data_IF_614056029870
#
_entry.id   IF_614056029870
#
_cell.length_a   1.000
_cell.length_b   1.000
_cell.length_c   1.000
_cell.angle_alpha   90.00
_cell.angle_beta   90.00
_cell.angle_gamma   90.00
#
_symmetry.space_group_name_H-M   'P 1'
#
loop_
_entity.id
_entity.type
_entity.pdbx_description
1 polymer ?
#
# COMPACT_ATOMS: atom_id res chain seq x y z
N UNK A 1 69.45 -17.94 27.55
CA UNK A 1 70.08 -16.61 27.95
C UNK A 1 68.43 -15.96 27.77
N UNK A 2 67.97 -15.18 28.85
CA UNK A 2 66.26 -14.23 28.62
C UNK A 2 66.63 -13.05 28.13
N UNK A 3 65.89 -12.42 27.43
CA UNK A 3 65.30 -11.08 27.41
C UNK A 3 64.27 -11.27 26.37
N UNK A 4 62.87 -10.69 26.31
CA UNK A 4 62.32 -10.25 26.83
C UNK A 4 61.24 -8.96 25.92
N UNK A 5 60.13 -9.35 26.24
CA UNK A 5 59.76 -8.00 25.96
C UNK A 5 58.44 -8.34 26.05
N UNK A 6 57.52 -8.36 27.59
CA UNK A 6 56.12 -8.27 28.37
C UNK A 6 55.48 -7.11 28.26
N UNK A 7 55.79 -6.29 27.47
CA UNK A 7 55.25 -4.59 27.93
C UNK A 7 54.61 -4.01 26.01
N UNK A 8 53.44 -4.83 25.98
CA UNK A 8 52.73 -4.45 24.63
C UNK A 8 51.31 -5.43 25.16
N UNK A 9 50.15 -4.76 25.17
CA UNK A 9 49.53 -3.74 24.60
C UNK A 9 48.33 -3.59 25.50
N UNK A 10 48.27 -2.75 26.86
CA UNK A 10 47.24 -2.41 27.51
C UNK A 10 46.22 -1.67 27.10
N UNK A 11 45.95 -1.36 25.35
CA UNK A 11 45.16 -0.86 24.89
C UNK A 11 44.72 -1.95 24.15
N UNK A 12 44.93 -3.24 23.79
CA UNK A 12 44.50 -4.20 22.85
C UNK A 12 43.59 -5.06 24.00
N UNK A 13 43.69 -4.64 25.14
CA UNK A 13 42.54 -5.06 26.48
C UNK A 13 41.40 -4.11 26.67
N UNK A 14 42.21 -2.58 26.73
CA UNK A 14 40.87 -1.82 26.75
C UNK A 14 40.05 -1.66 25.39
N UNK A 15 40.81 -1.92 24.05
CA UNK A 15 40.05 -1.99 22.63
C UNK A 15 38.96 -3.28 22.73
N UNK A 16 39.37 -4.57 23.32
CA UNK A 16 37.81 -5.19 23.35
C UNK A 16 37.10 -5.04 24.58
N UNK A 17 37.19 -4.22 25.22
CA UNK A 17 36.09 -4.05 26.66
C UNK A 17 35.47 -3.24 25.97
N UNK A 18 36.05 -2.33 25.26
CA UNK A 18 34.87 -0.70 24.75
C UNK A 18 34.51 -1.72 23.18
N UNK A 19 34.99 -2.39 22.75
CA UNK A 19 34.26 -3.11 21.96
C UNK A 19 32.74 -3.62 22.35
N UNK A 20 33.04 -4.35 23.40
CA UNK A 20 31.78 -5.40 23.96
C UNK A 20 30.80 -5.16 24.08
N UNK A 21 31.44 -3.91 24.94
CA UNK A 21 30.03 -2.63 25.45
C UNK A 21 29.58 -2.05 24.49
N UNK A 22 30.79 -1.57 23.05
CA UNK A 22 29.61 -0.57 22.32
C UNK A 22 28.78 -1.60 21.59
N UNK A 23 29.01 -2.48 20.92
CA UNK A 23 27.96 -3.81 20.24
C UNK A 23 27.28 -3.85 21.06
N UNK A 24 26.74 -4.00 22.95
CA UNK A 24 25.47 -4.26 23.49
C UNK A 24 24.95 -2.71 23.51
N UNK A 25 25.57 -1.72 24.22
CA UNK A 25 24.66 -0.57 23.74
C UNK A 25 23.98 -0.25 22.38
N UNK A 26 24.60 -1.01 21.17
CA UNK A 26 24.15 -0.69 20.10
C UNK A 26 22.72 -1.61 19.73
N UNK A 27 23.05 -3.02 20.74
CA UNK A 27 21.82 -4.07 20.72
C UNK A 27 20.58 -3.50 21.65
N UNK A 28 21.28 -2.89 22.62
CA UNK A 28 19.98 -2.19 23.39
C UNK A 28 19.58 -0.75 22.55
N UNK A 29 19.90 -0.22 21.42
CA UNK A 29 18.76 1.03 21.28
C UNK A 29 18.07 0.18 20.10
N UNK A 30 18.44 -0.14 19.36
CA UNK A 30 17.33 -0.99 18.70
C UNK A 30 16.41 -1.61 18.54
N UNK A 31 16.28 -2.23 20.13
CA UNK A 31 15.00 -3.14 20.07
C UNK A 31 14.12 -2.36 20.98
N UNK A 32 14.42 -1.00 21.10
CA UNK A 32 13.15 -0.38 21.88
C UNK A 32 11.85 0.45 21.21
N UNK A 33 12.01 0.37 19.69
CA UNK A 33 11.12 0.87 19.30
C UNK A 33 10.18 -0.07 18.65
N UNK A 34 10.71 -1.31 18.39
CA UNK A 34 10.25 -2.66 18.06
C UNK A 34 8.72 -3.04 19.20
N UNK A 35 9.07 -3.42 20.10
CA UNK A 35 8.31 -3.06 20.86
C UNK A 35 6.27 -2.52 21.31
N UNK A 36 6.87 -1.06 21.03
CA UNK A 36 5.98 -0.24 21.19
C UNK A 36 5.07 -0.57 19.98
N UNK A 37 5.60 -0.94 18.66
CA UNK A 37 4.47 -0.99 17.29
C UNK A 37 3.97 -2.20 17.29
N UNK A 38 4.61 -3.69 18.00
CA UNK A 38 3.64 -4.94 18.38
C UNK A 38 2.66 -4.45 19.43
N UNK A 39 2.54 -3.79 20.40
CA UNK A 39 1.72 -3.64 21.29
C UNK A 39 0.68 -2.82 20.56
N UNK A 40 1.15 -1.76 19.27
CA UNK A 40 0.47 -1.07 18.90
C UNK A 40 -0.41 -2.10 17.75
N UNK A 41 0.30 -3.00 17.18
CA UNK A 41 -0.35 -4.01 16.41
C UNK A 41 -1.36 -4.77 17.21
N UNK A 42 -1.47 -5.49 18.42
CA UNK A 42 -2.31 -6.00 18.79
C UNK A 42 -3.65 -5.67 19.66
N UNK A 43 -3.30 -4.37 20.14
CA UNK A 43 -4.37 -3.40 20.15
C UNK A 43 -5.41 -3.27 18.62
N UNK A 44 -4.39 -3.19 17.70
CA UNK A 44 -5.14 -2.78 16.15
C UNK A 44 -6.00 -4.21 15.90
N UNK A 45 -5.35 -5.20 16.40
CA UNK A 45 -5.87 -6.45 15.60
C UNK A 45 -6.82 -7.08 16.32
N UNK A 46 -6.94 -6.80 17.85
CA UNK A 46 -8.14 -7.24 18.82
C UNK A 46 -9.15 -6.51 18.72
N UNK A 47 -9.15 -4.56 17.85
CA UNK A 47 -10.38 -4.30 17.64
C UNK A 47 -10.66 -4.74 15.94
N UNK A 48 -10.18 -4.99 15.41
CA UNK A 48 -10.21 -5.71 14.11
C UNK A 48 -10.86 -6.84 14.36
N UNK A 49 -10.40 -7.31 14.97
CA UNK A 49 -11.35 -9.03 15.31
C UNK A 49 -12.86 -8.70 15.92
N UNK A 50 -12.94 -7.87 17.25
CA UNK A 50 -13.97 -7.15 18.01
C UNK A 50 -14.97 -6.85 17.08
N UNK A 51 -14.45 -6.06 16.04
CA UNK A 51 -15.46 -5.42 14.92
C UNK A 51 -16.40 -7.03 14.31
N UNK A 52 -15.23 -7.41 13.24
CA UNK A 52 -15.41 -8.42 12.74
C UNK A 52 -16.02 -9.62 13.70
N UNK A 53 -15.75 -9.79 14.93
CA UNK A 53 -17.26 -10.50 15.47
C UNK A 53 -18.46 -9.66 16.07
N UNK A 54 -18.38 -8.64 15.97
CA UNK A 54 -19.63 -8.07 16.44
C UNK A 54 -20.37 -7.97 14.65
N UNK A 55 -20.07 -7.50 14.09
CA UNK A 55 -20.52 -7.82 12.23
C UNK A 55 -20.71 -8.97 12.29
N UNK A 56 -20.37 -10.12 12.76
CA UNK A 56 -20.90 -11.08 12.55
C UNK A 56 -22.20 -11.65 13.57
N UNK A 57 -22.19 -11.22 14.33
CA UNK A 57 -22.97 -11.35 15.57
C UNK A 57 -24.14 -10.94 15.42
N UNK A 58 -24.06 -9.48 14.64
CA UNK A 58 -25.32 -8.40 14.06
C UNK A 58 -26.36 -9.02 13.23
N UNK A 59 -26.11 -10.60 12.12
CA UNK A 59 -26.70 -10.98 11.44
C UNK A 59 -26.81 -10.21 10.04
N UNK A 60 -26.45 -9.09 9.76
CA UNK A 60 -26.84 -8.22 8.51
C UNK A 60 -24.98 -7.84 9.02
N UNK A 61 -24.50 -7.54 7.43
CA UNK A 61 -23.34 -7.10 6.70
C UNK A 61 -23.76 -5.11 7.32
N UNK A 62 -23.08 -4.87 8.21
CA UNK A 62 -23.74 -3.39 8.50
C UNK A 62 -23.00 -2.24 8.05
N UNK A 63 -23.28 -2.62 6.56
CA UNK A 63 -22.66 -1.63 5.13
C UNK A 63 -24.57 -1.93 4.80
N UNK A 64 -25.59 -1.04 4.68
CA UNK A 64 -26.91 -1.15 4.73
C UNK A 64 -27.20 -1.93 3.43
N UNK A 65 -27.68 -2.49 3.18
CA UNK A 65 -28.26 -3.00 1.53
C UNK A 65 -28.80 -1.60 0.46
N UNK A 66 -28.85 -0.02 1.11
CA UNK A 66 -28.66 0.78 0.58
C UNK A 66 -27.38 0.94 -0.25
N UNK A 67 -26.22 1.41 0.86
CA UNK A 67 -24.88 1.09 0.39
C UNK A 67 -24.44 0.22 -0.39
N UNK A 68 -24.41 -0.97 -0.40
CA UNK A 68 -24.15 -1.95 -1.60
C UNK A 68 -24.87 -1.56 -2.81
N UNK A 69 -26.41 -1.10 -2.94
CA UNK A 69 -27.24 -0.57 -4.07
C UNK A 69 -26.20 0.78 -4.79
N UNK A 70 -26.35 1.21 -3.65
CA UNK A 70 -25.85 2.63 -4.36
C UNK A 70 -24.22 2.60 -5.19
N UNK A 71 -23.51 2.19 -4.22
CA UNK A 71 -21.83 1.09 -4.83
C UNK A 71 -22.01 0.39 -6.29
N UNK A 72 -23.12 -0.48 -6.34
CA UNK A 72 -22.80 -0.83 -7.10
C UNK A 72 -23.14 -0.32 -8.28
N UNK A 73 -24.52 0.58 -8.21
CA UNK A 73 -24.99 1.46 -9.50
C UNK A 73 -23.85 2.22 -9.84
N UNK A 74 -22.92 2.77 -8.71
CA UNK A 74 -21.82 3.64 -8.90
C UNK A 74 -20.89 2.53 -9.90
N UNK A 75 -20.42 1.61 -9.66
CA UNK A 75 -19.04 0.70 -10.81
C UNK A 75 -19.75 0.20 -11.33
N UNK A 76 -21.19 -0.43 -11.72
CA UNK A 76 -21.61 -0.36 -12.54
C UNK A 76 -21.14 1.14 -14.14
N UNK A 77 -21.82 2.21 -13.45
CA UNK A 77 -21.76 3.50 -14.50
C UNK A 77 -19.79 3.69 -15.03
N UNK A 78 -19.10 3.42 -13.62
CA UNK A 78 -18.28 3.49 -14.10
C UNK A 78 -17.31 2.50 -14.86
N UNK A 79 -17.72 1.34 -14.92
CA UNK A 79 -17.19 0.45 -15.92
C UNK A 79 -17.53 0.68 -17.32
N UNK A 80 -18.57 1.23 -17.40
CA UNK A 80 -19.29 1.42 -18.64
C UNK A 80 -18.63 2.69 -19.34
N UNK A 81 -18.03 3.67 -17.98
CA UNK A 81 -17.40 4.72 -18.69
C UNK A 81 -15.65 4.23 -19.32
N UNK A 82 -15.52 3.72 -18.33
CA UNK A 82 -14.15 2.64 -18.85
C UNK A 82 -14.03 2.33 -20.19
N UNK A 83 -15.04 1.58 -20.31
CA UNK A 83 -15.21 0.51 -21.33
C UNK A 83 -15.33 1.59 -22.74
N UNK A 84 -16.11 2.47 -22.94
CA UNK A 84 -16.59 3.50 -23.47
C UNK A 84 -15.15 4.38 -23.75
N UNK A 85 -13.96 4.73 -23.17
CA UNK A 85 -13.46 4.75 -23.34
C UNK A 85 -12.25 4.37 -24.12
N UNK A 86 -11.88 3.03 -23.19
CA UNK A 86 -11.13 2.17 -23.93
C UNK A 86 -11.42 1.99 -25.79
N UNK A 87 -12.44 1.90 -25.75
CA UNK A 87 -13.04 1.64 -27.37
C UNK A 87 -13.08 2.57 -28.36
N UNK A 88 -13.01 3.91 -27.72
CA UNK A 88 -12.40 5.55 -28.03
C UNK A 88 -11.04 4.99 -28.44
N UNK A 89 -10.24 4.82 -27.23
CA UNK A 89 -9.00 4.87 -27.57
C UNK A 89 -8.23 3.86 -28.56
N UNK A 90 -8.90 2.23 -28.68
CA UNK A 90 -8.92 1.57 -29.82
C UNK A 90 -9.14 2.22 -31.02
N UNK A 91 -10.68 2.93 -31.48
CA UNK A 91 -10.35 4.07 -32.47
C UNK A 91 -9.55 4.24 -33.00
N UNK A 92 -9.18 5.68 -32.06
CA UNK A 92 -8.25 6.49 -32.32
C UNK A 92 -6.84 5.87 -32.64
N UNK A 93 -6.64 4.71 -32.29
CA UNK A 93 -5.15 3.98 -32.23
C UNK A 93 -5.36 3.28 -34.28
N UNK A 94 -6.43 3.14 -34.26
CA UNK A 94 -6.98 2.54 -35.85
C UNK A 94 -7.27 3.33 -36.80
N UNK A 95 -7.69 4.46 -36.38
CA UNK A 95 -7.32 5.69 -37.56
C UNK A 95 -5.79 6.74 -37.27
N UNK A 96 -5.10 6.58 -36.69
CA UNK A 96 -4.14 6.98 -36.51
C UNK A 96 -2.80 6.24 -37.10
N UNK A 97 -3.24 5.00 -37.07
CA UNK A 97 -2.43 4.44 -37.78
C UNK A 97 -2.65 4.46 -39.05
N UNK A 98 -3.70 4.38 -40.09
CA UNK A 98 -4.43 4.20 -41.39
C UNK A 98 -4.28 5.27 -42.07
N UNK A 99 -4.49 6.77 -41.30
CA UNK A 99 -4.37 8.28 -42.12
C UNK A 99 -3.03 8.57 -41.44
N UNK A 100 -2.21 8.54 -40.86
CA UNK A 100 -1.45 9.36 -40.21
C UNK A 100 -0.40 8.69 -39.79
N UNK A 101 -0.34 7.59 -40.22
CA UNK A 101 1.06 6.71 -40.17
C UNK A 101 2.06 6.82 -38.80
N UNK A 102 1.05 7.27 -37.79
CA UNK A 102 1.76 7.40 -36.26
C UNK A 102 2.19 5.44 -36.16
N UNK A 103 3.37 5.88 -35.33
CA UNK A 103 3.99 4.77 -34.47
C UNK A 103 3.04 4.67 -33.52
N UNK A 104 3.53 3.21 -33.18
CA UNK A 104 2.67 2.42 -31.90
C UNK A 104 2.80 2.87 -31.14
N UNK A 105 1.53 3.32 -30.59
CA UNK A 105 1.67 4.15 -28.86
C UNK A 105 2.11 2.99 -27.91
N UNK A 106 3.20 3.35 -27.10
CA UNK A 106 3.25 1.98 -26.13
C UNK A 106 2.03 1.44 -25.05
N UNK A 107 2.04 0.00 -25.46
CA UNK A 107 0.10 -0.32 -24.37
C UNK A 107 0.81 0.19 -22.75
N UNK A 108 1.87 -0.17 -22.76
CA UNK A 108 1.85 0.42 -20.99
C UNK A 108 1.57 2.01 -20.68
N UNK A 109 1.44 2.73 -21.63
CA UNK A 109 0.58 4.17 -21.36
C UNK A 109 -0.65 3.61 -21.36
N UNK A 110 -1.13 3.25 -22.59
CA UNK A 110 -2.59 2.84 -22.69
C UNK A 110 -3.09 1.77 -21.54
N UNK A 111 -2.73 1.27 -21.30
CA UNK A 111 -2.78 0.51 -19.71
C UNK A 111 -3.46 1.67 -18.34
N UNK A 112 -2.28 2.58 -18.36
CA UNK A 112 -1.94 3.15 -17.34
C UNK A 112 -3.50 4.27 -17.39
N UNK A 113 -3.14 4.84 -18.75
CA UNK A 113 -4.66 6.35 -18.77
C UNK A 113 -6.01 4.89 -18.50
N UNK A 114 -6.41 4.02 -19.14
CA UNK A 114 -7.48 3.19 -18.77
C UNK A 114 -7.94 3.20 -17.56
N UNK A 115 -6.77 2.60 -16.66
CA UNK A 115 -6.78 2.19 -15.65
C UNK A 115 -6.92 3.71 -14.86
N UNK A 116 -6.32 4.44 -15.19
CA UNK A 116 -6.90 5.99 -13.93
C UNK A 116 -8.34 6.53 -14.50
N UNK A 117 -8.74 6.56 -15.90
CA UNK A 117 -9.51 6.83 -16.22
C UNK A 117 -10.66 6.12 -15.42
N UNK A 118 -10.71 4.67 -15.06
CA UNK A 118 -11.73 4.18 -14.55
C UNK A 118 -11.34 4.26 -13.14
N UNK A 119 -10.32 4.62 -12.67
CA UNK A 119 -10.38 4.71 -11.08
C UNK A 119 -10.92 5.85 -10.63
N UNK A 120 -10.98 6.94 -11.41
CA UNK A 120 -11.34 8.52 -11.74
C UNK A 120 -12.60 8.48 -11.37
N UNK A 121 -13.48 7.38 -12.85
CA UNK A 121 -14.43 7.66 -12.67
C UNK A 121 -15.35 6.72 -11.49
N UNK A 122 -14.67 5.95 -11.31
CA UNK A 122 -15.07 5.26 -10.10
C UNK A 122 -15.04 6.16 -8.94
N UNK A 123 -14.22 6.93 -8.30
CA UNK A 123 -14.33 8.09 -7.06
C UNK A 123 -15.15 9.30 -7.66
N UNK A 124 -15.57 9.85 -8.52
CA UNK A 124 -16.45 10.89 -9.33
C UNK A 124 -17.66 10.31 -8.91
N UNK A 125 -18.30 9.23 -9.02
CA UNK A 125 -19.60 8.79 -9.49
C UNK A 125 -19.71 8.59 -7.55
N UNK A 126 -18.96 7.45 -7.34
CA UNK A 126 -18.95 7.45 -5.71
C UNK A 126 -19.45 8.45 -4.93
N UNK A 127 -18.48 9.33 -5.11
CA UNK A 127 -18.78 10.57 -4.51
C UNK A 127 -19.63 11.46 -4.77
N UNK A 128 -20.50 11.33 -6.14
CA UNK A 128 -21.79 12.15 -6.60
C UNK A 128 -23.18 10.97 -5.93
N UNK A 129 -23.31 10.20 -6.33
CA UNK A 129 -23.88 9.03 -5.65
C UNK A 129 -23.85 8.97 -3.94
N UNK A 130 -23.13 8.94 -3.37
CA UNK A 130 -23.15 9.26 -1.82
C UNK A 130 -23.17 10.53 -1.31
N UNK A 131 -23.48 11.48 -2.39
CA UNK A 131 -23.76 13.43 -1.80
C UNK A 131 -25.55 13.39 -1.64
N UNK A 132 -25.69 12.43 -3.10
CA UNK A 132 -27.12 12.52 -3.39
C UNK A 132 -28.01 11.73 -2.12
N UNK A 133 -27.55 10.63 -1.60
CA UNK A 133 -28.25 10.45 -0.13
C UNK A 133 -29.34 9.99 -0.76
N UNK A 134 -30.69 9.36 -1.87
CA UNK A 134 -31.23 8.82 -2.09
C UNK A 134 -31.46 6.90 -1.40
#
# INVERSE_FOLDING_TARGET
>A
MIHGNIFGDRTTAIAIVVGILGIGLISAYTTKPTLKSAMKQEKAINLLVWKLLKDRKSGFPSADERTQRITGKAAICALLIGNYFTLAIMLMLIFGRELYDLQNVDAGYLLISTLLVSSLSFMVLSWVFSRKGD
#
